data_IF_501791042397
#
_entry.id   IF_501791042397
#
_cell.length_a   1.000
_cell.length_b   1.000
_cell.length_c   1.000
_cell.angle_alpha   90.00
_cell.angle_beta   90.00
_cell.angle_gamma   90.00
#
_symmetry.space_group_name_H-M   'P 1'
#
loop_
_entity.id
_entity.type
_entity.pdbx_description
1 polymer ?
#
# COMPACT_ATOMS: atom_id res chain seq x y z
N UNK A 1 -18.27 -10.43 -7.80
CA UNK A 1 -17.53 -11.69 -8.09
C UNK A 1 -16.21 -11.24 -9.69
N UNK A 2 -16.80 -10.39 -10.69
CA UNK A 2 -16.47 -10.08 -11.82
C UNK A 2 -14.99 -9.14 -11.30
N UNK A 3 -15.67 -8.04 -10.72
CA UNK A 3 -14.91 -6.74 -10.29
C UNK A 3 -13.58 -7.47 -9.54
N UNK A 4 -13.93 -8.05 -8.49
CA UNK A 4 -12.82 -8.43 -7.71
C UNK A 4 -11.92 -9.29 -8.39
N UNK A 5 -12.39 -10.16 -9.50
CA UNK A 5 -11.26 -10.99 -10.46
C UNK A 5 -10.69 -10.37 -11.62
N UNK A 6 -11.31 -9.29 -12.00
CA UNK A 6 -10.51 -8.27 -12.80
C UNK A 6 -9.44 -7.50 -12.01
N UNK A 7 -9.85 -7.12 -10.60
CA UNK A 7 -8.50 -6.13 -9.83
C UNK A 7 -8.05 -7.64 -8.95
N UNK A 8 -7.80 -8.56 -8.66
CA UNK A 8 -6.90 -9.14 -8.84
C UNK A 8 -5.77 -9.64 -9.79
N UNK A 9 -6.51 -9.56 -11.01
CA UNK A 9 -5.20 -9.62 -12.27
C UNK A 9 -4.50 -8.40 -12.03
N UNK A 10 -4.79 -7.58 -12.02
CA UNK A 10 -4.30 -6.31 -12.52
C UNK A 10 -3.73 -5.71 -10.66
N UNK A 11 -3.55 -6.67 -10.05
CA UNK A 11 -3.62 -5.83 -8.30
C UNK A 11 -1.74 -5.08 -8.28
N UNK A 12 -1.65 -4.37 -7.58
CA UNK A 12 -0.70 -3.98 -6.96
C UNK A 12 0.47 -5.06 -6.43
N UNK A 13 -0.08 -5.72 -6.10
CA UNK A 13 0.93 -7.22 -5.94
C UNK A 13 1.50 -8.07 -6.81
N UNK A 14 1.09 -8.14 -8.09
CA UNK A 14 1.55 -8.84 -8.99
C UNK A 14 2.62 -7.67 -9.44
N UNK A 15 2.68 -6.54 -9.57
CA UNK A 15 3.39 -5.31 -9.98
C UNK A 15 4.80 -5.60 -9.04
N UNK A 16 4.53 -5.80 -7.55
CA UNK A 16 5.33 -5.68 -6.65
C UNK A 16 6.55 -7.20 -6.54
N UNK A 17 5.18 -8.17 -6.83
CA UNK A 17 5.76 -9.57 -7.21
C UNK A 17 6.97 -9.67 -7.94
N UNK A 18 6.48 -9.15 -9.77
CA UNK A 18 7.09 -8.84 -10.83
C UNK A 18 8.83 -7.62 -10.27
N UNK A 19 8.30 -6.78 -10.24
CA UNK A 19 9.69 -6.11 -9.42
C UNK A 19 10.67 -6.80 -8.68
N UNK A 20 10.03 -7.48 -7.75
CA UNK A 20 10.86 -8.51 -6.67
C UNK A 20 12.03 -9.29 -7.86
N UNK A 21 11.45 -10.05 -8.81
CA UNK A 21 12.18 -11.27 -9.50
C UNK A 21 12.99 -10.31 -10.44
N UNK A 22 12.28 -9.21 -11.00
CA UNK A 22 12.81 -8.60 -12.07
C UNK A 22 14.73 -7.95 -11.88
N UNK A 23 14.24 -7.06 -11.00
CA UNK A 23 15.10 -6.17 -10.34
C UNK A 23 16.16 -6.79 -9.65
N UNK A 24 17.83 -6.25 -9.50
CA UNK A 24 18.09 -6.96 -8.78
C UNK A 24 18.82 -6.70 -7.37
N UNK A 25 18.96 -7.47 -6.44
CA UNK A 25 18.77 -7.37 -4.98
C UNK A 25 19.43 -5.80 -4.79
N UNK A 26 20.40 -5.10 -4.95
CA UNK A 26 20.58 -3.85 -4.44
C UNK A 26 19.81 -2.84 -4.76
N UNK A 27 19.20 -2.72 -5.89
CA UNK A 27 18.22 -2.08 -6.33
C UNK A 27 16.96 -2.41 -5.91
N UNK A 28 16.52 -3.58 -5.31
CA UNK A 28 14.71 -4.21 -5.23
C UNK A 28 14.82 -3.18 -4.20
N UNK A 29 14.49 -2.92 -3.12
CA UNK A 29 13.76 -2.21 -2.39
C UNK A 29 13.74 -0.76 -2.61
N UNK A 30 14.66 -0.27 -3.80
CA UNK A 30 14.26 1.38 -3.95
C UNK A 30 12.97 1.31 -5.13
N UNK A 31 13.62 -0.15 -5.86
CA UNK A 31 12.43 -0.23 -6.99
C UNK A 31 10.95 -0.68 -6.24
N UNK A 32 10.60 -0.84 -5.42
CA UNK A 32 9.37 -1.73 -4.33
C UNK A 32 8.87 -0.40 -3.96
N UNK A 33 9.44 0.50 -3.49
CA UNK A 33 9.42 2.10 -2.79
C UNK A 33 8.77 2.67 -4.17
N UNK A 34 9.71 3.02 -4.93
CA UNK A 34 8.74 3.46 -6.62
C UNK A 34 7.64 3.10 -7.10
N UNK A 35 7.74 1.70 -7.27
CA UNK A 35 5.89 1.45 -7.64
C UNK A 35 5.14 1.48 -6.93
N UNK A 36 5.61 1.33 -5.13
CA UNK A 36 4.52 2.10 -4.22
C UNK A 36 4.36 3.31 -4.00
N UNK A 37 4.91 4.27 -4.66
CA UNK A 37 4.65 5.94 -4.55
C UNK A 37 4.30 6.02 -6.13
N UNK A 38 4.48 5.50 -6.91
CA UNK A 38 3.78 5.47 -8.18
C UNK A 38 2.51 5.22 -8.43
N UNK A 39 1.68 4.07 -7.57
CA UNK A 39 0.74 3.51 -6.79
C UNK A 39 -0.23 4.64 -6.36
N UNK A 40 0.39 5.83 -5.98
CA UNK A 40 -0.10 6.62 -4.98
C UNK A 40 -0.45 7.69 -5.43
N UNK A 41 0.93 8.26 -6.49
CA UNK A 41 0.56 9.32 -7.53
C UNK A 41 -0.45 8.90 -8.28
N UNK A 42 -0.89 7.18 -8.73
CA UNK A 42 -2.43 7.21 -9.29
C UNK A 42 -3.50 7.88 -8.61
N UNK A 43 -3.54 7.53 -7.37
CA UNK A 43 -4.85 7.72 -6.27
C UNK A 43 -4.79 9.28 -6.60
N UNK A 44 -3.84 10.06 -6.48
CA UNK A 44 -3.39 11.60 -6.76
C UNK A 44 -4.21 12.08 -7.72
N UNK A 45 -3.81 11.71 -9.07
CA UNK A 45 -4.36 11.86 -10.23
C UNK A 45 -5.62 11.58 -10.92
N UNK A 46 -6.17 10.06 -10.25
CA UNK A 46 -7.24 9.49 -10.95
C UNK A 46 -8.59 9.78 -10.04
N UNK A 47 -8.51 9.92 -9.00
CA UNK A 47 -9.29 10.48 -7.75
C UNK A 47 -9.86 12.01 -8.51
N UNK A 48 -9.56 13.34 -8.45
CA UNK A 48 -9.96 14.72 -8.96
C UNK A 48 -10.39 13.87 -10.81
N UNK A 49 -9.88 13.10 -11.30
CA UNK A 49 -10.47 13.17 -12.54
C UNK A 49 -11.46 12.46 -13.33
N UNK A 50 -11.21 11.03 -12.39
CA UNK A 50 -12.58 10.48 -12.02
C UNK A 50 -14.12 11.55 -12.15
N UNK A 51 -13.98 12.42 -10.78
CA UNK A 51 -15.00 13.14 -10.53
C UNK A 51 -15.23 14.14 -11.63
N UNK A 52 -14.44 14.67 -12.50
CA UNK A 52 -14.25 15.78 -13.50
C UNK A 52 -14.89 15.03 -14.73
N UNK A 53 -14.62 13.66 -15.00
CA UNK A 53 -15.52 12.63 -15.70
C UNK A 53 -16.86 12.71 -15.49
N UNK A 54 -17.40 12.42 -14.07
CA UNK A 54 -18.81 12.58 -13.54
C UNK A 54 -19.26 13.61 -13.54
N UNK A 55 -18.88 14.46 -13.63
CA UNK A 55 -19.36 16.16 -13.73
C UNK A 55 -19.63 16.28 -14.95
N UNK A 56 -18.49 16.44 -16.05
CA UNK A 56 -18.90 16.58 -17.21
C UNK A 56 -19.59 16.03 -18.30
N UNK A 57 -19.81 14.26 -18.09
CA UNK A 57 -20.16 13.14 -18.58
C UNK A 57 -21.05 12.49 -18.11
N UNK A 58 -21.60 12.60 -17.10
CA UNK A 58 -21.92 12.09 -15.53
C UNK A 58 -21.47 10.15 -15.73
N UNK A 59 -22.13 9.58 -14.47
CA UNK A 59 -21.30 8.75 -13.61
C UNK A 59 -21.12 7.23 -15.01
N UNK A 60 -21.85 6.96 -16.03
CA UNK A 60 -21.71 5.93 -16.47
C UNK A 60 -20.94 6.26 -17.49
N UNK A 61 -20.67 7.59 -18.15
CA UNK A 61 -19.99 7.35 -19.39
C UNK A 61 -18.30 7.73 -18.57
N UNK A 62 -18.22 8.46 -17.41
CA UNK A 62 -17.11 8.48 -16.43
C UNK A 62 -17.06 6.96 -16.06
N UNK A 63 -17.31 5.79 -16.05
CA UNK A 63 -16.79 4.72 -15.94
C UNK A 63 -16.75 3.76 -17.03
N UNK A 64 -17.42 3.95 -18.53
CA UNK A 64 -16.71 3.86 -19.27
C UNK A 64 -15.36 4.57 -19.87
N UNK A 65 -15.11 5.59 -18.82
CA UNK A 65 -13.63 6.11 -20.03
C UNK A 65 -12.49 5.72 -18.95
N UNK A 66 -12.84 5.85 -17.33
CA UNK A 66 -12.05 4.93 -16.35
C UNK A 66 -11.34 3.77 -16.74
N UNK A 67 -12.88 3.41 -17.30
CA UNK A 67 -12.71 1.40 -17.81
C UNK A 67 -11.63 1.33 -18.71
N UNK A 68 -11.38 2.69 -20.00
CA UNK A 68 -11.14 2.43 -21.05
C UNK A 68 -9.29 2.51 -19.83
N UNK A 69 -9.08 3.49 -19.63
CA UNK A 69 -7.64 3.76 -18.97
C UNK A 69 -7.49 2.44 -18.60
N UNK A 70 -8.20 1.56 -17.76
CA UNK A 70 -7.22 0.26 -17.35
C UNK A 70 -7.37 -0.36 -18.36
N UNK A 71 -8.01 -0.71 -19.15
CA UNK A 71 -7.75 -1.78 -20.44
C UNK A 71 -6.26 -1.25 -21.02
N UNK A 72 -5.91 0.17 -21.06
CA UNK A 72 -4.35 0.01 -21.22
C UNK A 72 -3.40 -0.99 -19.78
N UNK A 73 -3.52 -1.48 -19.04
CA UNK A 73 -2.94 -2.07 -18.25
C UNK A 73 -2.56 -3.78 -18.98
N UNK A 74 -2.64 -4.18 -19.48
CA UNK A 74 -2.68 -5.42 -20.55
C UNK A 74 -1.48 -5.14 -21.38
N UNK A 75 -1.75 -4.19 -22.27
CA UNK A 75 -0.71 -3.43 -22.85
C UNK A 75 0.75 -3.44 -21.97
N UNK A 76 0.44 -2.56 -20.96
CA UNK A 76 1.79 -1.83 -20.44
C UNK A 76 2.58 -3.18 -19.59
N UNK A 77 1.67 -4.29 -19.21
CA UNK A 77 1.82 -5.51 -18.80
C UNK A 77 3.12 -6.32 -19.63
N UNK A 78 2.68 -6.17 -20.89
CA UNK A 78 3.58 -6.78 -21.69
C UNK A 78 5.31 -6.35 -21.26
N UNK A 79 5.43 -4.80 -20.98
CA UNK A 79 6.74 -4.47 -20.50
C UNK A 79 7.55 -4.93 -19.40
N UNK A 80 6.60 -5.91 -18.81
CA UNK A 80 6.73 -6.71 -17.62
C UNK A 80 7.15 -8.20 -18.11
N UNK A 81 6.87 -8.62 -18.94
CA UNK A 81 7.40 -9.95 -19.43
C UNK A 81 8.61 -10.17 -19.80
N UNK A 82 9.59 -10.24 -18.60
CA UNK A 82 10.82 -10.87 -18.74
C UNK A 82 11.18 -12.15 -18.20
N UNK A 83 11.72 -12.72 -18.60
CA UNK A 83 12.36 -13.95 -17.75
C UNK A 83 13.26 -13.14 -16.48
N UNK A 84 13.06 -13.21 -15.04
CA UNK A 84 13.66 -12.78 -14.61
C UNK A 84 14.44 -13.87 -14.16
N UNK A 85 15.55 -13.65 -13.57
CA UNK A 85 16.65 -14.34 -12.93
C UNK A 85 15.85 -15.46 -11.94
N UNK A 86 15.55 -16.88 -12.76
CA UNK A 86 15.21 -18.35 -11.95
C UNK A 86 16.42 -18.12 -11.07
N UNK A 87 15.83 -17.54 -9.82
CA UNK A 87 16.93 -17.90 -8.80
C UNK A 87 17.44 -19.36 -8.86
N UNK A 88 18.06 -20.12 -8.78
CA UNK A 88 18.55 -21.19 -8.40
C UNK A 88 17.88 -21.76 -7.12
N UNK A 89 17.41 -20.99 -6.27
CA UNK A 89 16.46 -21.62 -5.12
C UNK A 89 15.90 -23.04 -5.42
N UNK A 90 15.65 -23.91 -5.11
CA UNK A 90 15.10 -25.12 -5.01
C UNK A 90 13.93 -25.12 -4.82
N UNK A 91 12.80 -25.90 -5.72
CA UNK A 91 11.84 -26.00 -6.20
C UNK A 91 10.87 -26.61 -5.23
N UNK A 92 10.60 -25.27 -3.65
CA UNK A 92 9.70 -25.62 -2.35
C UNK A 92 8.24 -26.05 -2.98
N UNK A 93 7.84 -27.43 -2.71
CA UNK A 93 6.71 -27.39 -2.49
C UNK A 93 5.65 -26.14 -2.20
N UNK A 94 4.39 -25.55 -3.07
CA UNK A 94 3.51 -25.02 -2.18
C UNK A 94 2.87 -25.00 -1.22
N UNK A 95 2.44 -26.20 -1.03
CA UNK A 95 2.26 -26.22 0.55
C UNK A 95 3.17 -26.56 1.50
N UNK A 96 4.30 -26.30 1.53
CA UNK A 96 5.70 -26.41 1.80
C UNK A 96 5.27 -24.88 2.57
N UNK A 97 5.77 -24.25 1.59
CA UNK A 97 6.25 -22.87 1.56
C UNK A 97 5.04 -22.06 2.61
N UNK A 98 3.91 -22.66 2.25
CA UNK A 98 2.54 -21.78 3.30
C UNK A 98 2.94 -22.57 4.48
N UNK A 99 2.60 -23.71 4.52
CA UNK A 99 3.36 -24.33 6.05
C UNK A 99 4.33 -23.87 7.24
N UNK A 100 5.52 -23.78 5.97
CA UNK A 100 6.68 -23.40 6.79
C UNK A 100 6.48 -21.43 7.18
N UNK A 101 5.51 -20.76 6.20
CA UNK A 101 5.18 -19.49 6.46
C UNK A 101 4.02 -19.30 7.68
N UNK A 102 3.72 -19.91 7.80
CA UNK A 102 2.35 -20.13 8.76
C UNK A 102 3.20 -20.42 10.30
N UNK A 103 4.22 -21.36 10.10
CA UNK A 103 4.80 -21.75 11.39
C UNK A 103 5.94 -20.76 11.85
N UNK A 104 6.67 -19.84 10.80
CA UNK A 104 7.22 -18.77 11.30
C UNK A 104 6.78 -17.20 12.16
N UNK A 105 7.77 -17.63 13.46
CA UNK A 105 6.98 -16.19 14.05
C UNK A 105 7.59 -15.22 13.70
N UNK A 106 7.95 -14.62 12.76
CA UNK A 106 8.58 -13.24 12.29
C UNK A 106 7.57 -13.56 11.05
N UNK A 107 6.94 -14.11 10.16
CA UNK A 107 6.21 -13.84 9.43
C UNK A 107 4.62 -13.72 10.18
N UNK A 108 4.20 -14.67 11.02
CA UNK A 108 3.32 -14.41 11.66
C UNK A 108 3.06 -12.99 12.34
N UNK A 109 4.25 -12.53 13.33
CA UNK A 109 4.10 -10.92 13.35
C UNK A 109 4.02 -9.99 12.40
N UNK A 110 4.45 -9.96 11.46
CA UNK A 110 4.39 -9.35 9.99
C UNK A 110 2.91 -9.08 9.75
N UNK A 111 2.70 -10.12 9.69
CA UNK A 111 0.83 -10.78 9.12
C UNK A 111 -0.12 -9.82 10.23
N UNK A 112 0.43 -9.92 11.34
CA UNK A 112 -0.76 -9.43 12.31
C UNK A 112 -0.15 -7.79 12.22
N UNK A 113 1.27 -7.25 12.07
CA UNK A 113 1.31 -6.08 11.87
C UNK A 113 0.69 -5.51 10.82
N UNK A 114 0.30 -6.11 9.55
CA UNK A 114 -0.10 -5.50 8.05
C UNK A 114 -2.04 -5.64 8.59
N UNK A 115 -2.61 -6.62 9.05
CA UNK A 115 -3.47 -6.50 9.53
C UNK A 115 -4.09 -5.04 10.22
N UNK A 116 -3.35 -5.22 11.21
CA UNK A 116 -3.32 -3.62 11.61
C UNK A 116 -3.42 -2.33 10.77
N UNK A 117 -2.36 -2.54 9.62
CA UNK A 117 -2.53 -1.55 9.03
C UNK A 117 -3.63 -1.26 8.11
N UNK A 118 -4.35 -2.60 7.52
CA UNK A 118 -5.63 -2.08 7.06
C UNK A 118 -6.72 -1.90 7.50
N UNK A 119 -6.75 -2.02 9.15
CA UNK A 119 -7.96 -1.61 9.73
C UNK A 119 -7.73 0.00 10.03
N UNK A 120 -6.45 0.54 10.43
CA UNK A 120 -6.27 2.12 10.41
C UNK A 120 -6.73 2.49 8.87
N UNK A 121 -5.70 2.21 7.66
CA UNK A 121 -6.78 2.67 6.70
C UNK A 121 -7.76 2.62 6.38
N UNK A 122 -8.91 2.05 6.30
CA UNK A 122 -10.16 1.74 6.84
C UNK A 122 -11.05 2.75 7.42
N UNK A 123 -10.36 2.78 9.02
CA UNK A 123 -10.76 3.56 9.86
C UNK A 123 -10.40 5.24 9.33
N UNK A 124 -9.47 5.26 9.19
CA UNK A 124 -8.97 6.81 8.42
C UNK A 124 -9.67 7.11 7.01
N UNK A 125 -10.07 6.21 6.33
CA UNK A 125 -10.82 6.64 5.00
C UNK A 125 -12.61 6.74 5.25
N UNK A 126 -12.55 6.21 6.06
CA UNK A 126 -14.23 5.80 6.20
C UNK A 126 -14.76 7.18 7.57
N UNK A 127 -14.10 7.07 8.10
CA UNK A 127 -14.08 7.79 9.87
C UNK A 127 -13.88 8.87 9.72
N UNK A 128 -12.72 9.04 9.45
CA UNK A 128 -11.98 10.73 9.56
C UNK A 128 -12.72 11.70 9.05
N UNK A 129 -13.51 11.74 7.84
CA UNK A 129 -14.12 13.07 7.21
C UNK A 129 -15.71 13.20 7.98
N UNK A 130 -16.21 12.25 8.25
CA UNK A 130 -17.38 12.45 9.11
C UNK A 130 -16.93 13.05 10.43
N UNK A 131 -16.12 12.35 11.18
CA UNK A 131 -15.89 12.63 12.82
C UNK A 131 -15.63 14.25 12.28
N UNK A 132 -14.57 14.85 11.46
CA UNK A 132 -14.27 16.01 11.02
C UNK A 132 -15.68 17.18 11.17
N UNK A 133 -16.41 16.37 10.68
CA UNK A 133 -17.61 17.43 10.09
C UNK A 133 -18.32 17.42 11.03
N UNK A 134 -18.66 16.07 12.05
CA UNK A 134 -19.42 15.97 13.62
C UNK A 134 -18.78 17.34 14.21
N UNK A 135 -17.57 17.63 14.06
CA UNK A 135 -17.38 18.42 14.99
C UNK A 135 -17.25 20.10 14.95
N UNK A 136 -18.07 20.04 13.76
CA UNK A 136 -18.41 21.83 12.80
C UNK A 136 -17.18 22.12 12.17
N UNK A 137 -16.20 21.06 11.48
CA UNK A 137 -15.49 21.60 10.84
C UNK A 137 -15.61 21.62 9.22
N UNK A 138 -15.26 22.38 8.62
CA UNK A 138 -15.92 22.45 6.86
C UNK A 138 -15.29 21.37 6.16
N UNK A 139 -16.10 20.82 5.19
CA UNK A 139 -15.99 19.27 4.64
C UNK A 139 -14.52 20.15 3.42
N UNK A 140 -14.38 21.06 3.57
CA UNK A 140 -13.04 21.23 2.44
C UNK A 140 -11.81 20.91 3.63
N UNK A 141 -12.07 21.10 4.87
CA UNK A 141 -10.55 20.49 5.81
C UNK A 141 -10.56 18.95 5.66
N UNK A 142 -11.64 18.69 5.56
CA UNK A 142 -11.99 16.87 5.52
C UNK A 142 -11.83 16.66 4.43
N UNK A 143 -11.42 17.13 3.06
CA UNK A 143 -10.88 16.89 2.01
C UNK A 143 -9.67 16.83 1.63
N UNK A 144 -9.07 18.28 2.47
CA UNK A 144 -7.86 18.49 2.45
C UNK A 144 -6.71 17.26 3.37
N UNK A 145 -7.45 17.14 4.79
CA UNK A 145 -7.02 15.87 5.23
C UNK A 145 -6.94 14.84 4.38
N UNK A 146 -7.54 14.09 3.85
CA UNK A 146 -7.07 12.85 2.89
C UNK A 146 -6.38 13.56 1.47
N UNK A 147 -6.28 14.37 0.83
CA UNK A 147 -5.35 15.04 -0.06
C UNK A 147 -3.95 14.85 0.49
N UNK A 148 -3.67 15.47 1.60
CA UNK A 148 -2.73 15.71 2.53
C UNK A 148 -2.00 13.85 2.70
N UNK A 149 -2.83 13.19 2.89
CA UNK A 149 -2.29 12.07 3.40
C UNK A 149 -1.99 10.97 1.89
N UNK A 150 -2.65 11.43 0.99
CA UNK A 150 -2.55 10.96 -0.17
C UNK A 150 -1.29 11.50 -0.66
N UNK A 151 -0.48 12.60 -0.45
CA UNK A 151 0.58 13.12 -1.12
C UNK A 151 1.91 13.18 -0.33
N UNK A 152 1.74 13.17 0.93
CA UNK A 152 2.70 12.23 1.76
C UNK A 152 2.97 11.07 1.84
N UNK A 153 1.75 10.49 1.24
CA UNK A 153 1.87 8.72 1.05
C UNK A 153 3.15 8.74 0.00
N UNK A 154 3.35 9.30 -1.33
CA UNK A 154 4.18 9.62 -2.31
C UNK A 154 5.37 9.29 -1.98
N UNK A 155 5.50 10.51 -1.33
CA UNK A 155 6.99 10.82 0.15
C UNK A 155 7.60 9.52 0.55
N UNK A 156 6.49 9.13 1.63
CA UNK A 156 6.96 7.99 2.51
C UNK A 156 6.98 6.97 2.19
N UNK A 157 6.41 6.28 1.14
CA UNK A 157 6.65 4.89 0.25
C UNK A 157 7.97 5.05 -0.44
N UNK A 158 8.44 6.07 -1.11
CA UNK A 158 9.60 6.54 -1.59
C UNK A 158 10.86 6.09 -0.76
N UNK A 159 10.73 7.26 0.30
CA UNK A 159 11.52 7.25 1.13
C UNK A 159 11.97 5.95 2.10
N UNK A 160 10.96 5.58 2.35
CA UNK A 160 10.99 3.88 3.27
C UNK A 160 11.70 3.05 1.98
N UNK A 161 11.21 3.22 0.74
CA UNK A 161 12.38 1.91 -0.13
C UNK A 161 13.76 2.34 -0.25
N UNK A 162 13.91 3.70 -0.56
CA UNK A 162 15.20 4.22 -0.57
C UNK A 162 15.81 3.59 0.96
N UNK A 163 15.48 4.58 2.07
CA UNK A 163 16.31 3.52 3.59
C UNK A 163 16.13 2.44 3.75
N UNK A 164 15.09 0.90 3.24
CA UNK A 164 15.21 -0.51 3.19
C UNK A 164 16.25 -0.83 2.54
N UNK A 165 16.55 0.22 1.82
CA UNK A 165 18.19 -0.67 0.89
C UNK A 165 19.49 -0.35 1.49
N UNK A 166 19.39 0.45 2.70
CA UNK A 166 20.64 0.93 3.46
C UNK A 166 20.57 0.64 4.93
N UNK A 167 18.96 0.42 5.01
CA UNK A 167 18.73 0.15 6.93
C UNK A 167 18.27 -1.21 7.07
N UNK A 168 18.02 -2.07 8.15
CA UNK A 168 16.82 -3.19 8.27
C UNK A 168 15.91 -2.77 8.13
N UNK A 169 15.02 -3.36 7.53
CA UNK A 169 13.87 -3.37 7.11
C UNK A 169 13.16 -3.42 8.24
N UNK A 170 13.26 -4.41 9.46
CA UNK A 170 12.77 -4.61 10.70
C UNK A 170 12.64 -3.18 11.61
N UNK A 171 14.19 -2.84 11.88
CA UNK A 171 13.75 -1.85 12.53
C UNK A 171 12.90 -0.65 11.53
N UNK A 172 13.22 -0.08 10.80
CA UNK A 172 12.27 1.03 9.62
C UNK A 172 10.56 0.70 10.42
N UNK A 173 10.26 -0.96 9.64
CA UNK A 173 8.67 -1.16 10.04
C UNK A 173 8.40 -0.52 11.41
N UNK A 174 9.11 -1.19 12.63
CA UNK A 174 8.87 -0.78 14.14
C UNK A 174 8.88 0.25 14.24
N UNK A 175 9.49 1.02 13.79
CA UNK A 175 9.82 2.76 14.15
C UNK A 175 8.64 2.92 13.31
N UNK A 176 7.93 2.80 12.39
CA UNK A 176 6.82 3.39 11.48
C UNK A 176 5.46 2.90 12.21
N UNK A 177 5.35 1.93 12.59
CA UNK A 177 4.72 1.20 13.29
C UNK A 177 3.90 1.74 14.91
N UNK A 178 5.44 2.42 15.48
CA UNK A 178 5.58 3.29 16.80
C UNK A 178 5.18 4.66 16.59
N UNK A 179 5.47 5.02 15.51
CA UNK A 179 5.03 6.04 15.14
C UNK A 179 3.72 6.45 15.09
N UNK A 180 3.07 5.63 13.91
CA UNK A 180 1.33 5.53 13.84
C UNK A 180 0.75 5.68 14.79
N UNK A 181 1.23 4.58 16.03
CA UNK A 181 0.64 4.55 17.42
C UNK A 181 0.66 5.81 18.23
N UNK A 182 1.80 6.73 18.29
CA UNK A 182 2.13 7.77 18.89
C UNK A 182 0.88 8.85 18.09
N UNK A 183 0.94 8.57 17.03
CA UNK A 183 0.16 9.26 16.05
C UNK A 183 -1.41 9.82 16.58
N UNK A 184 -2.18 8.49 16.38
CA UNK A 184 -2.98 8.25 16.67
C UNK A 184 -3.56 8.56 18.08
N UNK A 185 -2.61 8.22 19.27
CA UNK A 185 -2.97 8.60 20.37
C UNK A 185 -2.50 10.18 20.65
N UNK A 186 -1.92 11.06 20.20
CA UNK A 186 -2.26 12.27 20.27
C UNK A 186 -3.04 12.88 19.82
N UNK A 187 -3.70 12.39 18.51
CA UNK A 187 -5.13 12.74 17.90
C UNK A 187 -5.96 12.51 18.44
N UNK A 188 -6.11 11.89 19.83
CA UNK A 188 -6.95 11.68 20.19
C UNK A 188 -6.97 11.79 21.59
N UNK A 189 -5.95 12.30 21.99
CA UNK A 189 -5.74 12.59 23.51
C UNK A 189 -5.75 14.55 23.04
N UNK A 190 -5.59 14.98 22.58
CA UNK A 190 -5.06 16.79 21.97
C UNK A 190 -6.90 17.37 21.76
N UNK A 191 -6.57 18.25 21.45
CA UNK A 191 -8.15 19.14 21.19
C UNK A 191 -7.75 19.08 19.61
N UNK A 192 -8.99 18.33 19.18
CA UNK A 192 -9.15 18.58 17.70
C UNK A 192 -9.27 20.00 17.11
N UNK A 193 -8.07 20.57 16.57
CA UNK A 193 -7.85 21.79 15.82
C UNK A 193 -7.48 21.33 14.51
N UNK A 194 -7.60 22.41 13.44
CA UNK A 194 -7.33 22.83 12.29
C UNK A 194 -5.51 22.30 11.78
N UNK A 195 -4.76 22.87 13.01
CA UNK A 195 -3.38 22.09 12.77
C UNK A 195 -3.30 20.54 13.04
N UNK A 196 -3.85 20.60 14.35
CA UNK A 196 -4.00 18.86 14.73
C UNK A 196 -4.02 18.15 13.38
N UNK A 197 -5.34 18.49 12.87
CA UNK A 197 -5.57 17.51 11.64
C UNK A 197 -4.93 17.41 10.28
N UNK A 198 -4.23 18.53 9.80
CA UNK A 198 -3.04 18.71 9.44
C UNK A 198 -1.72 18.13 9.54
N UNK A 199 -1.37 18.37 10.85
CA UNK A 199 -0.36 17.97 11.28
C UNK A 199 -0.47 16.20 11.35
N UNK A 200 -1.70 15.46 11.85
CA UNK A 200 -1.84 14.28 11.79
C UNK A 200 -2.02 13.53 10.54
N UNK A 201 -2.30 14.23 9.69
CA UNK A 201 -2.85 13.86 8.11
C UNK A 201 -1.41 13.90 7.36
N UNK A 202 -0.10 14.81 7.30
CA UNK A 202 1.05 14.25 7.11
C UNK A 202 1.34 13.42 7.72
N UNK A 203 1.60 13.10 8.55
CA UNK A 203 2.59 12.16 9.50
C UNK A 203 1.72 10.66 9.08
N UNK A 204 0.42 10.51 9.33
CA UNK A 204 0.05 9.00 8.67
C UNK A 204 0.39 9.29 6.89
N UNK A 205 0.65 10.56 5.90
CA UNK A 205 0.16 10.23 4.81
C UNK A 205 1.86 9.61 4.80
N UNK A 206 3.06 10.08 5.61
CA UNK A 206 4.17 9.63 5.34
C UNK A 206 4.58 8.37 6.18
N UNK A 207 3.62 7.95 7.08
CA UNK A 207 3.88 6.35 7.51
C UNK A 207 2.74 5.50 6.59
N UNK A 208 1.77 5.76 6.08
CA UNK A 208 0.85 4.80 5.63
C UNK A 208 1.39 3.49 4.72
N UNK A 209 1.84 3.97 3.29
CA UNK A 209 2.39 2.94 2.37
C UNK A 209 3.69 2.62 2.84
N UNK A 210 4.48 3.31 3.35
CA UNK A 210 5.78 2.87 3.87
C UNK A 210 6.20 1.40 4.33
N UNK A 211 5.03 0.97 4.82
CA UNK A 211 5.05 -0.23 5.15
C UNK A 211 5.35 -1.01 4.36
N UNK A 212 4.86 -0.93 2.79
CA UNK A 212 4.48 -2.14 2.48
C UNK A 212 5.76 -2.64 1.07
N UNK A 213 6.77 -1.36 1.01
CA UNK A 213 8.00 -1.95 0.47
C UNK A 213 9.00 -2.52 1.41
N UNK A 214 8.96 -2.02 2.51
CA UNK A 214 9.27 -2.78 3.75
C UNK A 214 8.86 -4.11 3.92
N UNK A 215 7.59 -4.63 4.48
CA UNK A 215 7.20 -5.72 4.41
C UNK A 215 6.85 -6.68 2.86
N UNK A 216 6.92 -6.19 1.61
CA UNK A 216 7.45 -7.09 0.92
C UNK A 216 8.61 -7.85 0.86
N UNK A 217 9.85 -6.42 1.15
CA UNK A 217 10.90 -7.17 0.95
C UNK A 217 11.82 -7.79 1.99
N UNK A 218 10.51 -7.96 3.64
CA UNK A 218 10.93 -9.06 4.64
C UNK A 218 10.74 -10.39 4.19
N UNK A 219 9.17 -10.43 3.67
CA UNK A 219 8.82 -12.01 2.77
C UNK A 219 9.85 -11.90 1.95
N UNK A 220 10.50 -11.26 0.63
CA UNK A 220 11.01 -11.94 0.21
C UNK A 220 12.92 -11.92 0.80
N UNK A 221 13.09 -11.78 1.84
CA UNK A 221 14.32 -12.07 3.08
C UNK A 221 14.26 -13.39 3.69
N UNK A 222 12.84 -13.66 4.27
CA UNK A 222 12.96 -14.59 4.81
C UNK A 222 12.50 -16.13 4.03
N UNK A 223 11.52 -16.03 2.67
CA UNK A 223 11.28 -17.04 2.29
C UNK A 223 11.67 -17.11 0.70
N UNK A 224 12.72 -15.95 0.40
CA UNK A 224 13.11 -15.81 -1.34
C UNK A 224 12.52 -15.27 -2.20
N UNK A 225 13.01 -15.21 -3.37
CA UNK A 225 11.97 -14.41 -4.33
C UNK A 225 11.02 -14.84 -5.33
N UNK A 226 11.12 -16.35 -4.91
CA UNK A 226 10.30 -17.78 -6.05
C UNK A 226 8.45 -17.59 -5.52
N UNK A 227 8.47 -17.46 -4.13
CA UNK A 227 7.15 -17.63 -3.33
C UNK A 227 6.41 -16.39 -2.69
N UNK A 228 7.23 -15.07 -2.85
CA UNK A 228 7.09 -13.86 -2.18
C UNK A 228 5.96 -13.37 -2.91
N UNK A 229 4.91 -13.61 -4.39
CA UNK A 229 4.24 -12.79 -4.64
C UNK A 229 2.88 -13.69 -4.20
N UNK A 230 3.13 -14.93 -3.92
CA UNK A 230 1.97 -16.11 -2.87
C UNK A 230 2.36 -15.58 -1.67
N UNK A 231 3.24 -15.75 -1.03
CA UNK A 231 3.16 -15.48 0.50
C UNK A 231 3.01 -13.65 1.04
N UNK A 232 3.33 -12.61 0.29
CA UNK A 232 3.02 -11.49 0.20
C UNK A 232 1.52 -11.40 0.06
N UNK A 233 0.65 -12.28 -0.82
CA UNK A 233 -0.46 -12.20 -1.11
C UNK A 233 -1.36 -12.48 0.17
N UNK A 234 -1.04 -13.57 0.98
CA UNK A 234 -1.43 -13.85 2.70
C UNK A 234 -1.22 -12.59 3.76
N UNK A 235 -0.27 -12.32 3.41
CA UNK A 235 0.01 -11.14 4.22
C UNK A 235 -1.09 -9.99 3.57
N UNK A 236 -0.93 -9.47 2.70
CA UNK A 236 -2.36 -9.00 1.97
C UNK A 236 -3.57 -9.03 1.83
N UNK A 237 -4.02 -10.19 1.93
CA UNK A 237 -5.18 -10.71 3.11
C UNK A 237 -5.54 -10.49 4.07
N UNK A 238 -4.39 -10.21 5.10
CA UNK A 238 -4.77 -10.36 6.28
C UNK A 238 -4.97 -8.66 6.49
N UNK A 239 -4.41 -7.35 5.89
CA UNK A 239 -4.74 -6.45 5.54
C UNK A 239 -6.19 -6.49 5.44
N UNK A 240 -6.86 -7.29 4.55
CA UNK A 240 -8.22 -6.53 3.99
C UNK A 240 -9.12 -7.56 4.66
N UNK A 241 -8.56 -8.46 5.55
CA UNK A 241 -9.62 -8.50 6.54
C UNK A 241 -9.53 -7.62 7.55
N UNK A 242 -8.39 -7.21 7.84
CA UNK A 242 -8.53 -5.87 9.01
C UNK A 242 -9.10 -4.68 8.77
N UNK A 243 -9.12 -4.51 7.45
CA UNK A 243 -9.73 -3.23 6.67
C UNK A 243 -11.38 -3.56 6.38
N UNK A 244 -12.21 -4.80 6.59
CA UNK A 244 -13.24 -4.80 6.72
C UNK A 244 -13.66 -5.08 8.16
#
# INVERSE_FOLDING_TARGET
VLIGLGLSGGSFMVVLAAFTRLVPEDRRSWSLGLATAAGSMGQFLFAPLGQGFISAYGPVTALVLMGGMVALVPILALALTGKGDVSDEPEIPVREAIRGALTHPSYLLLTAGFFVCGFHIAFITTHLPPYLTDLGFSGGLAASAIALIGLFNVIGAYTAGVLGGHQSRKYLLSGIYFSRAVAFSLFIILPTTPFLVILFSIMIGLLWLSTVPLTSGLVALMFGTRNVGMLFGFVFLSHQIGAF
#
